data_IF_268344420734
#
_entry.id   IF_268344420734
#
_cell.length_a   1.000
_cell.length_b   1.000
_cell.length_c   1.000
_cell.angle_alpha   90.00
_cell.angle_beta   90.00
_cell.angle_gamma   90.00
#
_symmetry.space_group_name_H-M   'P 1'
#
loop_
_entity.id
_entity.type
_entity.pdbx_description
1 polymer ?
#
# COMPACT_ATOMS: atom_id res chain seq x y z
N UNK A 1 -10.50 19.45 -4.96
CA UNK A 1 -9.66 19.06 -6.32
C UNK A 1 -8.20 18.01 -6.09
N UNK A 2 -7.86 17.40 -6.15
CA UNK A 2 -6.72 16.32 -6.24
C UNK A 2 -5.06 17.03 -7.07
N UNK A 3 -4.12 17.78 -5.73
CA UNK A 3 -3.15 18.61 -6.82
C UNK A 3 -2.34 17.99 -7.56
N UNK A 4 -2.12 16.56 -7.56
CA UNK A 4 -1.65 15.83 -8.78
C UNK A 4 -2.76 15.53 -9.98
N UNK A 5 -3.72 15.92 -10.08
CA UNK A 5 -4.43 15.48 -11.44
C UNK A 5 -4.24 17.28 -12.59
N UNK A 6 -3.44 17.68 -12.07
CA UNK A 6 -3.03 18.66 -13.04
C UNK A 6 -1.95 18.09 -13.49
N UNK A 7 -0.86 17.31 -13.03
CA UNK A 7 -0.01 16.82 -13.31
C UNK A 7 -0.37 15.43 -14.48
N UNK A 8 -1.05 14.47 -14.53
CA UNK A 8 -1.74 13.98 -15.00
C UNK A 8 -2.41 13.92 -16.52
N UNK A 9 -2.83 15.30 -15.85
CA UNK A 9 -3.73 15.85 -17.00
C UNK A 9 -2.39 16.77 -18.48
N UNK A 10 -1.42 16.89 -17.65
CA UNK A 10 -0.60 17.59 -18.37
C UNK A 10 0.38 16.85 -19.19
N UNK A 11 0.98 15.70 -18.59
CA UNK A 11 1.23 14.21 -19.06
C UNK A 11 0.69 13.95 -20.33
N UNK A 12 -0.74 13.15 -20.14
CA UNK A 12 -1.80 13.18 -21.06
C UNK A 12 -2.01 14.37 -22.18
N UNK A 13 -2.02 15.28 -21.75
CA UNK A 13 -2.07 16.38 -22.95
C UNK A 13 -1.08 16.67 -23.83
N UNK A 14 0.29 16.37 -23.90
CA UNK A 14 1.42 16.11 -24.01
C UNK A 14 1.15 14.84 -25.01
N UNK A 15 1.31 13.49 -24.52
CA UNK A 15 0.88 12.84 -24.75
C UNK A 15 -0.06 12.13 -26.34
N UNK A 16 -1.07 12.83 -25.97
CA UNK A 16 -2.52 12.90 -27.03
C UNK A 16 -2.12 13.53 -28.09
N UNK A 17 -1.83 15.17 -27.80
CA UNK A 17 -1.14 16.16 -29.26
C UNK A 17 0.09 15.53 -29.74
N UNK A 18 1.02 14.75 -29.11
CA UNK A 18 2.13 13.99 -29.91
C UNK A 18 1.53 12.69 -30.57
N UNK A 19 0.52 12.20 -30.33
CA UNK A 19 0.08 11.22 -30.76
C UNK A 19 -0.42 11.37 -32.17
N UNK A 20 -1.14 12.60 -32.16
CA UNK A 20 -1.98 13.27 -32.89
C UNK A 20 -1.62 13.90 -34.12
N UNK A 21 -0.34 14.93 -33.54
CA UNK A 21 0.70 15.12 -34.86
C UNK A 21 1.24 13.88 -35.17
N UNK A 22 1.43 12.97 -34.85
CA UNK A 22 2.21 11.17 -35.73
C UNK A 22 0.96 10.92 -36.97
N UNK A 23 -0.18 10.70 -35.75
CA UNK A 23 -1.44 10.53 -36.87
C UNK A 23 -1.62 11.56 -38.16
N UNK A 24 -1.44 12.90 -38.00
CA UNK A 24 -1.34 13.64 -39.13
C UNK A 24 -0.24 13.68 -40.12
N UNK A 25 0.76 12.91 -39.61
CA UNK A 25 1.71 12.96 -40.64
C UNK A 25 1.51 11.59 -41.15
N UNK A 26 1.13 10.45 -40.49
CA UNK A 26 0.59 9.27 -41.37
C UNK A 26 -0.19 9.35 -42.06
N UNK A 27 -1.32 10.22 -41.82
CA UNK A 27 -2.59 10.07 -42.53
C UNK A 27 -3.03 11.67 -42.98
N UNK A 28 -2.36 12.13 -43.86
CA UNK A 28 -2.29 13.39 -44.16
C UNK A 28 -3.89 14.30 -44.50
N UNK A 29 -4.51 13.19 -45.62
CA UNK A 29 -5.61 13.32 -45.96
C UNK A 29 -6.97 13.14 -44.85
N UNK A 30 -6.42 12.29 -44.24
CA UNK A 30 -7.77 12.35 -43.29
C UNK A 30 -7.65 13.20 -42.02
N UNK A 31 -6.16 13.41 -41.55
CA UNK A 31 -5.69 14.67 -40.84
C UNK A 31 -6.11 15.77 -41.62
N UNK A 32 -6.05 16.08 -42.48
CA UNK A 32 -7.02 17.16 -43.12
C UNK A 32 -8.35 17.64 -43.10
N UNK A 33 -9.38 16.48 -43.21
CA UNK A 33 -10.62 16.15 -42.71
C UNK A 33 -10.69 16.49 -41.64
N UNK A 34 -9.76 16.54 -40.28
CA UNK A 34 -10.04 16.90 -38.71
C UNK A 34 -9.87 17.98 -38.50
N UNK A 35 -9.54 18.68 -39.68
CA UNK A 35 -8.77 20.39 -39.07
C UNK A 35 -7.65 20.10 -39.10
N UNK A 36 -6.77 19.13 -38.74
CA UNK A 36 -5.11 18.95 -38.98
C UNK A 36 -4.03 19.59 -40.23
N UNK A 37 -3.38 20.67 -40.12
CA UNK A 37 -2.78 21.07 -41.59
C UNK A 37 -1.48 20.73 -41.44
N UNK A 38 -0.83 19.70 -41.62
CA UNK A 38 0.30 19.56 -41.43
C UNK A 38 0.23 19.62 -39.80
N UNK A 39 1.87 19.66 -38.89
CA UNK A 39 1.69 19.56 -37.48
C UNK A 39 1.00 20.58 -36.86
N UNK A 40 0.07 20.89 -37.14
CA UNK A 40 -0.78 22.21 -36.14
C UNK A 40 -2.25 21.91 -36.23
N UNK A 41 -2.87 21.48 -35.28
CA UNK A 41 -4.26 21.75 -34.90
C UNK A 41 -4.63 23.46 -35.11
N UNK A 42 -5.46 23.11 -36.27
CA UNK A 42 -5.94 24.55 -36.52
C UNK A 42 -7.43 24.79 -35.76
N UNK A 43 -8.44 23.73 -35.93
CA UNK A 43 -9.55 23.66 -35.24
C UNK A 43 -9.95 23.30 -33.97
N UNK A 44 -9.86 24.65 -33.21
CA UNK A 44 -10.30 25.13 -32.02
C UNK A 44 -11.38 23.82 -31.01
N UNK A 45 -12.16 22.97 -31.83
CA UNK A 45 -12.75 21.86 -31.66
C UNK A 45 -12.28 20.74 -31.22
N UNK A 46 -11.01 20.60 -31.81
CA UNK A 46 -10.48 19.10 -32.18
C UNK A 46 -9.58 19.36 -30.80
N UNK A 47 -8.84 20.87 -30.73
CA UNK A 47 -7.73 21.28 -29.97
C UNK A 47 -8.79 20.77 -28.29
N UNK A 48 -10.05 21.36 -27.89
CA UNK A 48 -11.21 21.03 -27.08
C UNK A 48 -10.92 19.79 -26.67
N UNK A 49 -11.22 19.11 -27.61
CA UNK A 49 -11.54 17.58 -27.79
C UNK A 49 -10.54 17.04 -27.38
N UNK A 50 -8.98 16.89 -27.53
CA UNK A 50 -8.05 16.37 -27.34
C UNK A 50 -7.61 16.67 -25.78
N UNK A 51 -8.20 18.18 -25.45
CA UNK A 51 -8.07 18.29 -23.91
C UNK A 51 -9.19 17.76 -23.15
N UNK A 52 -10.22 17.63 -23.37
CA UNK A 52 -11.52 16.96 -22.66
C UNK A 52 -11.02 15.56 -22.69
N UNK A 53 -10.43 14.77 -23.92
CA UNK A 53 -10.04 13.48 -23.93
C UNK A 53 -8.81 13.13 -22.24
N UNK A 54 -8.03 13.73 -22.70
CA UNK A 54 -6.54 13.74 -22.04
C UNK A 54 -7.12 14.12 -20.76
N UNK A 55 -7.81 14.70 -20.08
CA UNK A 55 -8.67 14.70 -19.02
C UNK A 55 -9.38 13.85 -18.05
N UNK A 56 -10.26 13.11 -19.45
CA UNK A 56 -10.56 11.49 -18.56
C UNK A 56 -9.86 10.32 -18.68
N UNK A 57 -8.42 10.26 -19.84
CA UNK A 57 -7.58 9.86 -19.70
C UNK A 57 -6.37 9.92 -18.22
N UNK A 58 -6.32 11.07 -17.60
CA UNK A 58 -5.49 11.28 -16.79
C UNK A 58 -6.73 10.64 -15.55
N UNK A 59 -8.03 11.04 -15.91
CA UNK A 59 -8.77 10.52 -14.46
C UNK A 59 -9.06 8.94 -14.14
N UNK A 60 -8.76 8.45 -15.69
CA UNK A 60 -8.60 6.80 -15.36
C UNK A 60 -7.22 6.45 -15.14
N UNK A 61 -6.37 7.00 -15.27
CA UNK A 61 -5.22 7.08 -15.29
C UNK A 61 -4.80 7.15 -13.65
N UNK A 62 -5.14 8.29 -13.01
CA UNK A 62 -5.07 8.14 -11.86
C UNK A 62 -5.70 7.35 -10.60
N UNK A 63 -6.82 6.75 -11.36
CA UNK A 63 -7.53 5.63 -10.74
C UNK A 63 -6.93 4.45 -10.63
N UNK A 64 -6.11 4.11 -11.93
CA UNK A 64 -5.48 2.58 -12.22
C UNK A 64 -4.45 2.69 -11.07
N UNK A 65 -3.72 4.16 -10.92
CA UNK A 65 -2.54 4.08 -10.20
C UNK A 65 -2.69 3.79 -8.07
N UNK A 66 -4.09 4.53 -8.28
CA UNK A 66 -4.94 4.02 -6.79
C UNK A 66 -5.38 3.30 -6.32
N UNK A 67 -5.66 2.05 -7.42
CA UNK A 67 -6.23 1.29 -7.33
C UNK A 67 -5.75 0.29 -6.60
N UNK A 68 -6.51 -0.44 -5.41
CA UNK A 68 -6.62 -0.67 -4.19
C UNK A 68 -5.50 -2.20 -3.56
N UNK A 69 -4.59 -2.56 -2.77
CA UNK A 69 -3.53 -3.84 -2.97
C UNK A 69 -4.48 -4.97 -2.44
N UNK A 70 -5.76 -4.94 -2.61
CA UNK A 70 -6.49 -5.85 -2.21
C UNK A 70 -6.47 -7.13 -3.09
N UNK A 71 -5.98 -6.89 -3.91
CA UNK A 71 -6.37 -8.01 -5.09
C UNK A 71 -4.92 -8.87 -4.57
N UNK A 72 -3.80 -8.36 -4.77
CA UNK A 72 -2.01 -8.83 -4.38
C UNK A 72 -2.42 -9.07 -3.19
N UNK A 73 -2.79 -8.79 -2.01
CA UNK A 73 -3.40 -9.15 -0.40
C UNK A 73 -4.02 -10.58 -0.66
N UNK A 74 -5.14 -10.87 -1.35
CA UNK A 74 -5.78 -11.98 -1.17
C UNK A 74 -5.03 -13.11 -1.99
N UNK A 75 -4.19 -12.95 -3.20
CA UNK A 75 -3.56 -13.46 -3.71
C UNK A 75 -2.30 -14.63 -2.91
N UNK A 76 -1.57 -13.25 -1.83
CA UNK A 76 -0.72 -13.79 -0.81
C UNK A 76 -1.37 -14.64 0.33
N UNK A 77 -2.57 -14.85 0.21
CA UNK A 77 -3.28 -15.54 1.48
C UNK A 77 -3.53 -16.72 0.78
N UNK A 78 -3.65 -17.29 -0.24
CA UNK A 78 -3.26 -18.16 -1.38
C UNK A 78 -2.02 -19.02 -0.74
N UNK A 79 -0.97 -18.53 -1.09
CA UNK A 79 -0.05 -18.86 -1.05
C UNK A 79 0.42 -19.26 0.71
N UNK A 80 0.60 -18.63 1.17
CA UNK A 80 0.71 -18.43 3.16
C UNK A 80 -0.55 -17.87 3.80
N UNK A 81 -0.78 -17.98 4.78
CA UNK A 81 -1.79 -17.54 5.74
C UNK A 81 -0.52 -16.26 6.60
N UNK A 82 0.06 -16.41 6.63
CA UNK A 82 1.35 -15.80 7.36
C UNK A 82 1.97 -14.62 6.80
N UNK A 83 1.84 -14.39 5.65
CA UNK A 83 2.36 -13.23 4.92
C UNK A 83 1.57 -11.45 5.14
N UNK A 84 0.14 -12.19 5.26
CA UNK A 84 -0.62 -11.07 5.46
C UNK A 84 -0.75 -10.77 7.49
N UNK A 85 -0.44 -12.19 7.69
CA UNK A 85 -0.48 -11.27 9.30
C UNK A 85 0.26 -10.64 9.93
N UNK A 86 -0.27 -9.40 10.83
CA UNK A 86 0.38 -8.45 11.42
C UNK A 86 0.90 -9.21 12.67
N UNK A 87 2.69 -8.79 13.09
CA UNK A 87 3.65 -9.71 13.93
C UNK A 87 3.11 -9.12 15.35
N UNK A 88 2.82 -9.82 16.41
CA UNK A 88 2.66 -9.54 17.80
C UNK A 88 3.49 -8.69 17.82
N UNK A 89 3.13 -7.61 19.17
CA UNK A 89 4.02 -7.00 19.92
C UNK A 89 5.20 -8.36 20.81
N UNK A 90 5.98 -8.33 20.52
CA UNK A 90 7.00 -9.60 21.18
C UNK A 90 8.08 -8.85 22.37
N UNK A 91 8.38 -9.40 23.93
CA UNK A 91 9.31 -8.80 24.71
C UNK A 91 10.06 -10.10 25.16
N UNK A 92 11.31 -9.82 26.03
CA UNK A 92 11.95 -10.39 26.77
C UNK A 92 11.66 -9.99 28.14
N UNK A 93 11.74 -10.72 28.94
CA UNK A 93 11.29 -11.20 30.20
C UNK A 93 12.22 -11.83 31.03
N UNK A 94 12.95 -11.07 32.51
CA UNK A 94 14.16 -11.94 32.99
C UNK A 94 13.06 -12.54 34.43
N UNK A 95 13.36 -13.82 34.54
CA UNK A 95 12.50 -14.22 35.84
C UNK A 95 13.81 -14.42 36.73
N UNK A 96 13.79 -13.59 37.64
CA UNK A 96 14.37 -13.86 39.16
C UNK A 96 14.10 -14.65 40.64
N UNK A 97 14.56 -15.83 40.81
CA UNK A 97 13.94 -16.73 41.84
C UNK A 97 13.94 -15.70 43.36
N UNK A 98 12.93 -15.78 43.93
CA UNK A 98 13.38 -14.67 45.59
C UNK A 98 13.68 -15.46 46.39
N UNK A 99 14.84 -15.05 47.09
CA UNK A 99 15.60 -15.71 48.12
C UNK A 99 15.49 -16.31 49.32
N UNK A 100 13.92 -15.52 49.66
CA UNK A 100 13.32 -16.54 50.82
C UNK A 100 12.51 -16.91 50.73
N UNK A 101 12.61 -17.87 49.47
CA UNK A 101 11.68 -19.04 49.21
C UNK A 101 11.91 -20.17 49.40
N UNK A 102 11.09 -21.35 49.76
CA UNK A 102 11.69 -22.89 49.62
C UNK A 102 12.06 -22.95 48.46
N UNK A 103 13.55 -23.17 47.69
CA UNK A 103 13.95 -23.68 47.00
C UNK A 103 14.12 -25.43 46.85
N UNK A 104 13.45 -26.00 45.86
CA UNK A 104 14.64 -26.88 45.67
C UNK A 104 15.57 -27.14 45.01
N UNK A 105 16.29 -27.51 45.07
CA UNK A 105 17.91 -27.73 44.17
C UNK A 105 17.22 -27.76 42.90
N UNK A 106 16.45 -28.15 42.09
CA UNK A 106 16.09 -28.31 40.70
C UNK A 106 15.60 -27.60 40.03
N UNK A 107 15.32 -26.24 40.68
CA UNK A 107 14.33 -25.23 40.57
C UNK A 107 12.76 -25.31 39.93
N UNK A 108 12.27 -23.84 39.41
CA UNK A 108 10.94 -24.28 39.13
C UNK A 108 10.74 -24.51 37.69
N UNK A 109 9.93 -25.11 37.11
CA UNK A 109 9.51 -25.13 35.58
C UNK A 109 8.37 -24.26 35.68
N UNK A 110 8.60 -23.14 34.67
CA UNK A 110 7.35 -22.12 33.69
C UNK A 110 6.70 -23.23 32.45
N UNK A 111 5.52 -23.40 32.79
CA UNK A 111 5.14 -24.54 31.64
C UNK A 111 4.95 -22.84 30.60
N UNK A 112 4.91 -23.69 29.28
CA UNK A 112 4.34 -22.78 27.95
C UNK A 112 2.87 -22.29 28.13
N UNK A 113 3.09 -21.36 27.85
CA UNK A 113 1.71 -20.39 27.78
C UNK A 113 1.50 -19.57 29.10
N UNK A 114 2.27 -19.85 29.83
CA UNK A 114 2.41 -19.17 30.95
C UNK A 114 1.69 -17.47 31.17
N UNK A 115 0.84 -16.94 31.25
CA UNK A 115 0.14 -15.71 31.10
C UNK A 115 1.13 -14.76 32.15
N UNK A 116 1.77 -14.08 31.25
CA UNK A 116 2.04 -12.89 31.89
C UNK A 116 1.75 -11.35 31.64
N UNK A 117 1.26 -10.71 33.03
CA UNK A 117 0.31 -9.37 32.80
C UNK A 117 1.46 -8.09 33.10
N UNK A 118 1.20 -7.24 32.20
CA UNK A 118 2.21 -5.81 32.86
C UNK A 118 1.29 -5.29 33.30
N UNK A 119 1.68 -4.96 34.46
CA UNK A 119 0.72 -3.42 34.79
C UNK A 119 1.18 -2.70 34.41
N UNK A 120 -0.06 -1.63 33.76
CA UNK A 120 0.07 -0.56 33.23
C UNK A 120 -0.25 0.73 34.10
N UNK A 121 0.89 1.49 34.55
CA UNK A 121 0.55 2.98 35.69
C UNK A 121 -0.14 3.84 35.57
N UNK A 122 -1.04 3.59 33.92
CA UNK A 122 -1.72 4.98 33.86
C UNK A 122 -2.93 4.10 33.49
N UNK A 123 -4.64 4.91 33.11
CA UNK A 123 -5.99 4.89 33.25
C UNK A 123 -6.24 4.31 31.59
N UNK A 124 -5.34 4.92 30.57
CA UNK A 124 -5.61 4.72 29.44
C UNK A 124 -4.94 3.67 28.34
N UNK A 125 -4.32 2.71 29.05
CA UNK A 125 -3.58 1.32 28.28
C UNK A 125 -4.16 0.01 28.82
N UNK A 126 -5.04 -0.53 27.86
CA UNK A 126 -5.60 -1.71 27.62
C UNK A 126 -4.62 -2.59 28.57
N UNK A 127 -4.68 -3.86 29.52
CA UNK A 127 -4.03 -4.40 30.31
C UNK A 127 -3.46 -5.76 28.95
N UNK A 128 -1.97 -5.36 29.12
CA UNK A 128 -1.52 -6.18 27.95
C UNK A 128 -0.92 -7.78 28.45
N UNK A 129 -1.67 -8.67 27.72
CA UNK A 129 -1.84 -9.79 27.62
C UNK A 129 -0.68 -10.98 27.12
N UNK A 130 0.39 -11.04 27.87
CA UNK A 130 1.55 -11.75 27.00
C UNK A 130 1.51 -13.35 26.99
N UNK A 131 1.88 -14.31 26.68
CA UNK A 131 1.69 -15.22 27.08
C UNK A 131 3.21 -16.05 26.46
N UNK A 132 4.15 -17.26 27.30
CA UNK A 132 4.98 -17.45 26.57
C UNK A 132 5.38 -18.24 25.92
N UNK A 133 5.64 -18.94 24.75
CA UNK A 133 5.79 -19.20 23.76
C UNK A 133 6.18 -20.34 23.61
N UNK A 134 7.16 -21.18 24.73
CA UNK A 134 7.78 -22.19 25.14
C UNK A 134 8.30 -22.18 26.51
N UNK A 135 8.42 -23.42 26.78
CA UNK A 135 8.33 -23.89 28.49
C UNK A 135 10.46 -23.35 28.60
N UNK A 136 10.27 -22.92 30.06
CA UNK A 136 11.91 -22.67 29.69
C UNK A 136 12.04 -24.10 31.18
N UNK A 137 13.24 -24.85 30.24
CA UNK A 137 13.62 -26.13 30.79
C UNK A 137 14.92 -25.97 30.73
N UNK A 138 15.78 -25.77 31.88
CA UNK A 138 17.01 -25.94 31.83
C UNK A 138 17.79 -26.62 30.81
N UNK A 139 18.99 -26.16 30.71
CA UNK A 139 20.43 -26.91 30.34
C UNK A 139 21.05 -27.98 30.81
#
# INVERSE_FOLDING_TARGET
>A
MAPELLDYYLRQLTYVTGLFSEFAQKHPKIAARLGAHGNEVRDPYIDRLLQAYALSAAHSEMRIDRWPLEIPQRLLDCIDVNFNAPLPSLGVTRFQPDAKGVHTPEGALLPRDTRLSMGTSGPEYSDGQARLPAAILDE
#
